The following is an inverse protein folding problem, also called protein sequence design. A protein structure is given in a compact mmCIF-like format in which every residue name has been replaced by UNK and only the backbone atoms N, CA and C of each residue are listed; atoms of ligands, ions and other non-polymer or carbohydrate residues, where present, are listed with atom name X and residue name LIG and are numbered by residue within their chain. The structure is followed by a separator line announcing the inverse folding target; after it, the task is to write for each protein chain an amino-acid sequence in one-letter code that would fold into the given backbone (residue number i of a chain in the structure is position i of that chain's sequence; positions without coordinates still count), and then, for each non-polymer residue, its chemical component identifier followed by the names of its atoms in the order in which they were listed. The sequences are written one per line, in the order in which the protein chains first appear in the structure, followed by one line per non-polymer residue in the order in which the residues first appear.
data_IF_119587297670
#
_entry.id   IF_119587297670
#
_cell.length_a   1.000
_cell.length_b   1.000
_cell.length_c   1.000
_cell.angle_alpha   90.00
_cell.angle_beta   90.00
_cell.angle_gamma   90.00
#
_symmetry.space_group_name_H-M   'P 1'
#
loop_
_entity.id
_entity.type
_entity.pdbx_description
1 polymer ?
#
# COMPACT_ATOMS: atom_id res chain seq x y z
N UNK A 1 0.08 21.39 -0.64
CA UNK A 1 -0.52 22.46 -1.67
C UNK A 1 -1.76 22.34 -1.34
N UNK A 2 -2.59 21.39 -1.53
CA UNK A 2 -3.80 21.61 -1.31
C UNK A 2 -4.70 21.91 -0.30
N UNK A 3 -3.78 20.92 0.71
CA UNK A 3 -4.25 20.38 1.94
C UNK A 3 -3.72 22.25 2.49
N UNK A 4 -2.80 22.95 2.59
CA UNK A 4 -2.43 24.28 3.45
C UNK A 4 -3.00 25.18 2.41
N UNK A 5 -4.39 25.17 1.26
CA UNK A 5 -4.69 26.31 0.59
C UNK A 5 -6.44 25.86 1.23
N UNK A 6 -6.67 24.75 1.97
CA UNK A 6 -7.92 24.66 2.69
C UNK A 6 -8.81 23.70 1.54
N UNK A 7 -8.26 23.23 0.62
CA UNK A 7 -9.26 22.10 0.03
C UNK A 7 -9.39 21.23 0.56
N UNK A 8 -11.48 20.63 0.39
CA UNK A 8 -11.96 19.80 0.96
C UNK A 8 -12.05 18.62 0.94
N UNK A 9 -11.34 18.66 -0.43
CA UNK A 9 -11.50 16.79 -1.22
C UNK A 9 -10.22 16.65 -1.92
N UNK A 10 -9.31 15.35 -1.94
CA UNK A 10 -8.92 15.43 -3.21
C UNK A 10 -9.06 14.15 -3.63
N UNK A 11 -9.11 14.36 -4.97
CA UNK A 11 -9.11 12.82 -5.98
C UNK A 11 -7.53 12.89 -6.48
N UNK A 12 -7.44 11.23 -6.48
CA UNK A 12 -6.46 10.95 -6.57
C UNK A 12 -6.62 9.71 -7.71
N UNK A 13 -6.91 10.23 -9.17
CA UNK A 13 -7.11 8.85 -10.43
C UNK A 13 -5.90 8.41 -10.43
N UNK A 14 -5.08 8.19 -10.04
CA UNK A 14 -3.35 7.79 -10.40
C UNK A 14 -3.25 6.35 -9.15
N UNK A 15 -2.07 5.71 -9.23
CA UNK A 15 -1.81 4.43 -9.06
C UNK A 15 -0.33 4.33 -9.10
N UNK A 16 -0.08 3.33 -8.76
CA UNK A 16 1.27 2.90 -9.09
C UNK A 16 1.27 1.29 -9.84
N UNK A 17 0.58 1.97 -10.50
CA UNK A 17 0.61 0.37 -11.33
C UNK A 17 1.70 0.17 -12.62
N UNK A 18 2.43 -0.48 -11.83
CA UNK A 18 3.74 -1.58 -12.81
C UNK A 18 3.42 -2.37 -13.14
N UNK A 19 3.46 -2.49 -14.47
CA UNK A 19 3.79 -3.90 -15.19
C UNK A 19 5.06 -4.29 -15.71
N UNK A 20 5.63 -5.49 -15.45
CA UNK A 20 6.75 -6.06 -16.22
C UNK A 20 6.58 -6.20 -17.32
N UNK A 21 7.81 -6.44 -17.85
CA UNK A 21 7.80 -6.27 -19.69
C UNK A 21 6.87 -7.26 -20.35
N UNK A 22 6.61 -8.45 -19.59
CA UNK A 22 5.66 -9.40 -20.06
C UNK A 22 3.98 -9.10 -19.71
N UNK A 23 3.75 -7.59 -19.36
CA UNK A 23 2.58 -7.00 -19.12
C UNK A 23 1.89 -7.33 -17.42
N UNK A 24 2.51 -8.27 -17.01
CA UNK A 24 2.06 -9.19 -15.58
C UNK A 24 1.98 -7.28 -14.64
N UNK A 25 1.26 -7.32 -13.33
CA UNK A 25 1.19 -6.66 -12.28
C UNK A 25 2.07 -6.55 -12.04
N UNK A 26 3.12 -5.83 -11.00
CA UNK A 26 4.62 -5.95 -9.79
C UNK A 26 4.17 -5.88 -9.05
N UNK A 27 3.52 -6.56 -7.70
CA UNK A 27 2.81 -6.33 -6.83
C UNK A 27 3.46 -5.95 -5.42
N UNK A 28 4.61 -5.29 -5.45
CA UNK A 28 5.93 -5.10 -4.90
C UNK A 28 5.81 -3.44 -4.91
N UNK A 29 5.49 -2.70 -5.96
CA UNK A 29 5.76 -1.47 -5.92
C UNK A 29 4.84 -0.49 -5.46
N UNK A 30 4.66 0.54 -4.81
CA UNK A 30 3.94 1.40 -4.38
C UNK A 30 4.16 2.21 -2.72
N UNK A 31 3.93 1.54 -1.78
CA UNK A 31 3.90 1.48 -0.36
C UNK A 31 5.54 2.48 -0.45
N UNK A 32 5.45 4.14 -0.12
CA UNK A 32 6.47 5.24 0.09
C UNK A 32 5.75 6.09 1.70
N UNK A 33 6.53 5.86 2.59
CA UNK A 33 6.61 6.35 3.54
C UNK A 33 6.49 7.74 3.70
N UNK A 34 7.65 8.26 2.76
CA UNK A 34 7.18 9.72 2.30
C UNK A 34 5.66 10.04 1.84
N UNK A 35 5.20 9.24 0.91
CA UNK A 35 3.69 9.52 0.19
C UNK A 35 2.80 9.31 1.27
N UNK A 36 2.52 8.26 2.01
CA UNK A 36 1.99 8.23 3.51
C UNK A 36 1.72 9.32 4.42
N UNK A 37 3.31 9.73 4.59
CA UNK A 37 3.25 10.89 6.00
C UNK A 37 2.61 12.10 5.33
N UNK A 38 2.34 12.33 3.74
CA UNK A 38 1.99 13.48 3.09
C UNK A 38 0.08 13.05 3.17
N UNK A 39 -0.21 12.06 2.87
CA UNK A 39 -1.62 11.52 3.16
C UNK A 39 -2.05 12.02 4.39
N UNK A 40 -1.62 11.60 5.12
CA UNK A 40 -1.76 11.78 6.74
C UNK A 40 -1.54 13.08 7.35
N UNK A 41 -0.55 14.06 6.69
CA UNK A 41 -0.46 15.62 6.94
C UNK A 41 -1.41 16.04 6.30
N UNK A 42 -2.28 15.91 5.27
CA UNK A 42 -3.57 16.18 4.12
C UNK A 42 -4.70 15.97 4.82
N UNK A 43 -4.84 14.98 5.67
CA UNK A 43 -6.12 14.25 6.36
C UNK A 43 -6.22 15.06 7.43
N UNK A 44 -4.97 14.56 8.44
CA UNK A 44 -4.65 16.01 9.37
C UNK A 44 -5.03 17.38 9.26
N UNK A 45 -4.90 17.86 8.25
CA UNK A 45 -5.66 19.62 7.87
C UNK A 45 -7.23 19.30 6.97
N UNK A 46 -7.87 18.21 7.53
CA UNK A 46 -9.25 18.08 7.25
C UNK A 46 -9.90 17.83 5.92
N UNK A 47 -8.61 17.09 5.14
CA UNK A 47 -8.81 16.87 3.76
C UNK A 47 -9.56 15.70 3.73
N UNK A 48 -10.64 15.30 2.37
CA UNK A 48 -10.91 13.74 2.50
C UNK A 48 -9.88 13.40 0.92
N UNK A 49 -9.11 12.56 1.28
CA UNK A 49 -8.52 11.84 0.53
C UNK A 49 -9.19 10.55 -0.31
N UNK A 50 -9.51 10.51 -1.52
CA UNK A 50 -10.05 10.12 -2.69
C UNK A 50 -9.27 9.54 -3.59
N UNK A 51 -8.93 7.73 -3.69
CA UNK A 51 -8.29 7.39 -5.21
C UNK A 51 -8.28 6.04 -5.80
N UNK A 52 -8.11 6.17 -6.63
CA UNK A 52 -8.25 4.46 -8.10
C UNK A 52 -7.61 3.54 -6.83
N UNK A 53 -8.85 2.50 -6.89
CA UNK A 53 -7.93 1.46 -6.52
C UNK A 53 -6.99 0.51 -7.13
N UNK A 54 -6.83 0.81 -8.70
CA UNK A 54 -6.46 0.28 -9.88
C UNK A 54 -6.74 -0.72 -10.58
N UNK A 55 -6.06 -1.07 -12.03
CA UNK A 55 -6.76 -1.63 -12.82
C UNK A 55 -6.11 -2.96 -13.44
N UNK A 56 -5.74 -3.63 -12.73
CA UNK A 56 -5.14 -4.95 -12.37
C UNK A 56 -6.39 -6.07 -12.36
N UNK A 57 -7.05 -5.79 -12.27
CA UNK A 57 -8.26 -7.14 -11.96
C UNK A 57 -8.18 -7.76 -10.95
N UNK A 58 -6.87 -7.41 -9.86
CA UNK A 58 -6.41 -8.28 -8.85
C UNK A 58 -6.80 -7.97 -7.23
N UNK A 59 -5.97 -8.58 -6.29
CA UNK A 59 -6.91 -8.09 -5.07
C UNK A 59 -5.40 -7.59 -4.07
N UNK A 60 -4.24 -7.33 -5.16
CA UNK A 60 -2.88 -6.57 -4.92
C UNK A 60 -3.66 -5.12 -4.24
N UNK A 61 -2.75 -4.46 -3.45
CA UNK A 61 -3.18 -3.21 -2.50
C UNK A 61 -1.99 -2.45 -3.11
N UNK A 62 -2.57 -0.84 -3.90
CA UNK A 62 -2.44 -0.34 -5.04
C UNK A 62 -2.45 0.90 -4.15
N UNK A 63 -1.14 2.04 -4.23
CA UNK A 63 -0.75 3.16 -3.53
C UNK A 63 -0.96 3.86 -4.62
N UNK A 64 -1.45 5.51 -4.08
CA UNK A 64 -2.11 5.71 -2.72
C UNK A 64 -3.25 5.39 -2.09
N UNK A 65 -4.51 4.51 -2.74
CA UNK A 65 -5.39 3.52 -2.39
C UNK A 65 -5.55 3.20 -1.22
N UNK A 66 -4.52 2.60 -1.13
CA UNK A 66 -4.65 1.61 0.19
C UNK A 66 -3.73 2.32 1.66
N UNK A 67 -3.49 3.41 1.45
CA UNK A 67 -3.14 4.00 3.20
C UNK A 67 -4.41 4.15 3.45
N UNK A 68 -3.83 4.46 4.79
CA UNK A 68 -5.55 4.39 5.67
C UNK A 68 -6.46 5.73 5.94
N UNK A 69 -5.84 6.44 5.56
CA UNK A 69 -6.21 7.71 5.31
C UNK A 69 -7.19 8.30 4.08
N UNK A 70 -7.02 7.28 3.33
CA UNK A 70 -7.83 7.14 2.05
C UNK A 70 -8.68 6.41 1.41
N UNK A 71 -9.65 6.82 0.71
CA UNK A 71 -10.98 6.41 0.23
C UNK A 71 -10.44 5.05 -0.97
N UNK A 72 -10.70 4.14 -0.61
CA UNK A 72 -9.76 3.35 -2.12
C UNK A 72 -11.38 3.23 -3.07
N UNK A 73 -10.99 3.10 -4.05
CA UNK A 73 -12.39 3.15 -5.27
C UNK A 73 -12.13 2.30 -6.03
N UNK A 74 -12.94 1.18 -6.44
CA UNK A 74 -13.35 -0.26 -7.38
C UNK A 74 -14.28 0.39 -8.19
N UNK A 75 -14.27 -0.12 -9.70
CA UNK A 75 -15.39 0.08 -10.26
C UNK A 75 -16.27 -1.20 -10.25
N UNK A 76 -17.66 -0.31 -10.88
CA UNK A 76 -18.68 -1.07 -11.86
C UNK A 76 -18.69 -0.70 -12.43
N UNK A 77 -19.59 -1.69 -13.67
CA UNK A 77 -20.19 -1.73 -14.73
C UNK A 77 -21.75 -1.40 -14.82
N UNK A 78 -22.41 -1.02 -15.60
CA UNK A 78 -23.71 -0.40 -15.47
C UNK A 78 -24.87 -1.66 -15.16
N UNK A 79 -24.53 -2.77 -15.43
CA UNK A 79 -25.05 -3.87 -14.46
C UNK A 79 -24.68 -3.75 -12.51
N UNK A 80 -24.08 -2.91 -12.29
CA UNK A 80 -23.22 -2.63 -10.49
C UNK A 80 -22.89 -4.01 -10.43
N UNK A 81 -22.12 -4.57 -11.31
CA UNK A 81 -21.17 -5.57 -11.12
C UNK A 81 -19.72 -5.39 -10.89
N UNK A 82 -18.65 -5.70 -10.29
CA UNK A 82 -17.02 -5.39 -10.80
C UNK A 82 -16.86 -5.16 -12.18
N UNK A 83 -16.82 -4.14 -12.32
CA UNK A 83 -15.37 -4.21 -13.92
C UNK A 83 -14.74 -5.05 -13.65
N UNK A 84 -14.59 -6.06 -14.77
CA UNK A 84 -13.34 -6.60 -15.15
C UNK A 84 -11.73 -6.46 -14.60
N UNK A 85 -11.60 -5.71 -15.08
CA UNK A 85 -10.51 -4.59 -14.57
C UNK A 85 -10.20 -4.17 -13.45
N UNK A 86 -11.24 -3.77 -12.33
CA UNK A 86 -11.11 -2.95 -11.49
C UNK A 86 -9.86 -4.00 -10.58
N UNK A 87 -8.98 -3.45 -9.58
CA UNK A 87 -8.95 -4.16 -8.56
C UNK A 87 -9.52 -4.50 -7.27
N UNK A 88 -9.44 -4.45 -6.38
CA UNK A 88 -10.31 -5.27 -5.32
C UNK A 88 -9.92 -5.84 -4.15
N UNK A 89 -10.40 -5.90 -3.36
CA UNK A 89 -10.18 -6.27 -1.97
C UNK A 89 -11.47 -5.91 -0.26
N UNK A 90 -12.04 -6.80 0.14
CA UNK A 90 -12.72 -6.56 1.10
C UNK A 90 -11.72 -6.13 2.45
N UNK A 91 -10.86 -6.04 2.36
CA UNK A 91 -9.62 -5.56 3.66
C UNK A 91 -8.82 -4.68 2.81
N UNK A 92 -9.31 -3.54 1.77
CA UNK A 92 -8.52 -2.22 1.42
C UNK A 92 -9.13 -1.59 1.01
N UNK A 93 -10.24 -2.19 -0.15
CA UNK A 93 -11.12 -1.31 -0.87
C UNK A 93 -12.36 -0.68 -0.47
N UNK A 94 -12.43 0.55 -0.07
CA UNK A 94 -13.28 1.09 0.82
C UNK A 94 -14.94 1.24 -0.05
N UNK A 95 -14.55 1.33 -1.52
CA UNK A 95 -16.13 1.56 -2.00
C UNK A 95 -15.40 0.90 -3.30
N UNK A 96 -17.12 0.57 -4.33
CA UNK A 96 -16.82 0.64 -5.50
C UNK A 96 -18.34 1.93 -5.99
N UNK A 97 -17.86 2.12 -6.85
CA UNK A 97 -18.91 3.17 -8.02
C UNK A 97 -18.62 2.97 -9.50
N UNK A 98 -19.45 3.75 -10.43
CA UNK A 98 -19.80 3.73 -11.79
C UNK A 98 -17.96 3.84 -12.35
N UNK A 99 -17.40 2.44 -13.11
CA UNK A 99 -15.98 3.59 -13.46
C UNK A 99 -15.93 2.53 -15.23
N UNK A 100 -17.06 2.05 -15.60
CA UNK A 100 -16.72 1.21 -16.95
C UNK A 100 -17.66 2.15 -17.76
N UNK A 101 -17.34 2.50 -18.95
CA UNK A 101 -18.03 2.90 -19.95
C UNK A 101 -18.83 4.36 -19.42
N UNK A 102 -17.71 5.51 -19.05
CA UNK A 102 -18.09 6.81 -18.47
C UNK A 102 -18.06 7.54 -19.46
N UNK A 103 -19.00 8.37 -19.62
CA UNK A 103 -18.68 9.81 -20.50
C UNK A 103 -18.34 10.67 -19.84
N UNK A 104 -17.47 11.29 -20.09
CA UNK A 104 -16.95 12.86 -19.77
C UNK A 104 -16.59 13.51 -20.54
N UNK A 105 -16.27 15.20 -20.40
CA UNK A 105 -15.45 16.13 -21.19
C UNK A 105 -14.29 15.77 -21.39
N UNK A 106 -13.75 15.96 -22.32
CA UNK A 106 -12.17 15.78 -22.73
C UNK A 106 -11.95 17.13 -23.41
N UNK A 107 -10.58 17.80 -23.27
CA UNK A 107 -10.17 18.41 -24.01
C UNK A 107 -9.63 17.93 -25.13
N UNK A 108 -10.20 18.68 -26.66
CA UNK A 108 -9.62 18.37 -27.79
C UNK A 108 -10.12 20.16 -28.60
N UNK A 109 -8.90 20.26 -29.31
CA UNK A 109 -8.61 21.37 -30.36
C UNK A 109 -10.29 22.07 -31.31
N UNK A 110 -11.07 20.28 -31.50
CA UNK A 110 -12.51 20.59 -31.99
C UNK A 110 -13.40 20.43 -31.39
N UNK A 111 -13.03 20.99 -29.92
CA UNK A 111 -14.44 21.25 -28.90
C UNK A 111 -15.23 22.94 -29.28
N UNK A 112 -16.53 22.76 -29.77
CA UNK A 112 -17.08 23.97 -30.10
C UNK A 112 -18.12 23.81 -31.18
N UNK A 113 -18.34 22.54 -31.43
CA UNK A 113 -19.25 22.04 -32.30
C UNK A 113 -20.69 21.27 -31.56
N UNK A 114 -21.46 21.45 -31.14
CA UNK A 114 -22.54 20.30 -30.33
C UNK A 114 -22.75 19.28 -30.95
N UNK A 115 -22.96 17.76 -31.41
CA UNK A 115 -23.04 17.33 -31.94
C UNK A 115 -23.33 16.13 -31.35
N UNK A 116 -24.44 15.87 -30.62
CA UNK A 116 -24.73 14.82 -29.92
C UNK A 116 -24.50 13.15 -30.20
N UNK A 117 -23.67 13.00 -32.02
CA UNK A 117 -23.31 11.85 -32.43
C UNK A 117 -21.44 11.69 -32.60
N UNK A 118 -21.28 13.24 -32.40
CA UNK A 118 -20.01 13.37 -32.73
C UNK A 118 -19.35 14.22 -32.02
N UNK A 119 -19.44 14.99 -30.57
CA UNK A 119 -18.87 15.64 -30.22
C UNK A 119 -17.79 15.49 -29.46
N UNK A 120 -16.68 16.16 -30.36
CA UNK A 120 -15.35 15.97 -30.25
C UNK A 120 -14.79 16.59 -28.90
N UNK A 121 -15.70 16.82 -27.94
CA UNK A 121 -15.50 17.35 -26.51
C UNK A 121 -15.56 15.87 -25.33
N UNK A 122 -16.24 15.24 -25.82
CA UNK A 122 -16.72 14.01 -25.28
C UNK A 122 -16.45 12.43 -25.21
N UNK A 123 -16.07 11.67 -24.59
CA UNK A 123 -15.20 10.35 -24.77
C UNK A 123 -15.66 9.19 -23.46
N UNK A 124 -16.21 8.33 -24.04
CA UNK A 124 -16.19 7.00 -23.32
C UNK A 124 -14.81 6.38 -23.05
N UNK A 125 -15.05 6.56 -21.54
CA UNK A 125 -13.24 6.25 -20.77
C UNK A 125 -13.79 5.24 -19.67
N UNK A 126 -13.03 3.84 -19.36
CA UNK A 126 -13.28 2.59 -18.41
C UNK A 126 -12.26 3.09 -17.68
N UNK A 127 -12.48 2.73 -16.14
CA UNK A 127 -10.96 3.08 -15.13
C UNK A 127 -11.45 3.40 -13.41
N UNK A 128 -11.20 2.07 -12.89
CA UNK A 128 -10.99 3.18 -11.43
C UNK A 128 -10.72 4.72 -10.93
N UNK A 129 -10.05 5.26 -12.09
CA UNK A 129 -9.40 6.68 -12.52
C UNK A 129 -11.35 7.46 -12.70
N UNK A 130 -12.07 6.61 -13.33
CA UNK A 130 -13.92 7.38 -13.94
C UNK A 130 -14.42 6.67 -12.38
N UNK A 131 -14.20 6.07 -11.73
CA UNK A 131 -14.76 5.14 -10.55
C UNK A 131 -14.35 6.64 -9.30
N UNK A 132 -13.49 6.71 -9.12
CA UNK A 132 -13.26 7.42 -8.02
C UNK A 132 -13.77 9.50 -7.57
N UNK A 133 -13.52 9.93 -9.51
CA UNK A 133 -14.22 11.19 -9.03
C UNK A 133 -15.68 11.10 -9.08
N UNK A 134 -16.29 9.75 -8.95
CA UNK A 134 -17.91 9.75 -8.49
C UNK A 134 -17.92 10.01 -6.86
N UNK A 135 -16.76 9.36 -6.15
CA UNK A 135 -16.76 9.64 -4.63
C UNK A 135 -16.79 10.67 -4.23
N UNK A 136 -15.51 11.66 -5.40
CA UNK A 136 -15.15 13.27 -4.80
C UNK A 136 -16.17 13.48 -4.57
N UNK A 137 -16.74 13.37 -6.18
CA UNK A 137 -18.48 14.50 -6.30
C UNK A 137 -18.81 14.28 -4.88
N UNK A 138 -19.56 13.10 -4.79
CA UNK A 138 -20.52 12.57 -3.51
C UNK A 138 -19.81 13.42 -2.50
N UNK A 139 -18.25 12.98 -1.85
CA UNK A 139 -18.09 14.00 -0.49
C UNK A 139 -18.22 15.44 -1.01
N UNK A 140 -17.66 16.22 -1.70
CA UNK A 140 -18.29 17.29 -2.23
C UNK A 140 -19.76 17.52 -1.68
N UNK A 141 -20.50 17.16 -2.50
CA UNK A 141 -21.61 17.35 -2.06
C UNK A 141 -22.28 17.11 -0.83
N UNK A 142 -21.66 16.15 0.01
CA UNK A 142 -22.10 16.11 1.60
C UNK A 142 -21.58 17.09 2.18
N UNK A 143 -19.98 18.23 1.88
CA UNK A 143 -19.51 18.89 2.56
C UNK A 143 -20.53 19.87 2.53
N UNK A 144 -21.21 20.47 1.14
CA UNK A 144 -22.08 21.41 0.83
C UNK A 144 -22.98 21.33 1.67
N UNK A 145 -23.74 20.38 2.04
CA UNK A 145 -25.27 19.65 2.57
C UNK A 145 -24.85 19.79 3.89
N UNK A 146 -24.31 19.19 4.69
CA UNK A 146 -24.02 18.95 6.32
C UNK A 146 -23.13 20.02 6.85
N UNK A 147 -22.37 20.85 6.07
CA UNK A 147 -21.34 21.66 6.73
C UNK A 147 -21.00 23.02 6.00
N UNK A 148 -21.96 23.67 5.45
CA UNK A 148 -22.19 25.01 4.38
C UNK A 148 -21.58 25.91 4.86
N UNK A 149 -21.87 25.94 6.53
CA UNK A 149 -21.45 27.20 7.52
C UNK A 149 -20.00 27.37 7.86
N UNK A 150 -19.65 25.83 7.75
CA UNK A 150 -17.82 25.63 8.15
C UNK A 150 -16.92 25.19 6.96
N UNK A 151 -17.60 26.17 5.50
CA UNK A 151 -16.56 25.36 4.25
C UNK A 151 -15.23 26.97 4.22
N UNK A 152 -15.27 27.48 4.90
CA UNK A 152 -14.30 28.48 5.32
C UNK A 152 -12.65 28.06 5.54
N UNK A 153 -12.30 26.76 6.23
CA UNK A 153 -11.27 25.99 6.54
C UNK A 153 -11.33 24.48 7.01
N UNK A 154 -11.43 23.61 6.46
CA UNK A 154 -11.68 22.46 6.52
C UNK A 154 -10.92 21.25 7.99
N UNK A 155 -9.63 22.26 8.11
CA UNK A 155 -8.81 21.80 9.37
C UNK A 155 -9.86 21.76 10.76
N UNK A 156 -10.45 23.19 10.79
CA UNK A 156 -10.73 23.74 11.82
C UNK A 156 -12.69 22.68 12.04
N UNK A 157 -13.04 22.45 10.61
CA UNK A 157 -14.32 21.84 10.81
C UNK A 157 -14.57 20.99 11.56
N UNK A 158 -15.85 20.24 12.30
CA UNK A 158 -15.84 19.85 13.59
C UNK A 158 -17.14 19.66 13.96
N UNK A 159 -18.06 18.43 13.78
CA UNK A 159 -19.79 18.41 13.57
C UNK A 159 -19.87 18.49 15.13
N UNK A 160 -21.27 18.56 15.78
CA UNK A 160 -21.50 18.51 17.12
C UNK A 160 -20.75 17.72 18.28
N UNK A 161 -20.82 16.45 17.85
CA UNK A 161 -20.03 15.52 18.76
C UNK A 161 -18.28 16.11 18.60
N UNK A 162 -17.93 17.13 18.35
CA UNK A 162 -16.31 17.34 18.20
C UNK A 162 -15.57 16.47 17.49
N UNK A 163 -16.02 15.74 16.23
CA UNK A 163 -15.55 15.00 15.31
C UNK A 163 -15.75 15.23 13.85
N UNK A 164 -14.25 15.32 13.52
CA UNK A 164 -13.61 15.97 11.81
C UNK A 164 -14.48 15.85 11.14
N UNK A 165 -15.00 17.06 10.24
CA UNK A 165 -15.94 16.51 8.97
C UNK A 165 -15.36 15.68 7.95
N UNK A 166 -13.94 15.93 8.01
CA UNK A 166 -13.72 14.62 6.74
C UNK A 166 -13.97 13.44 7.02
N UNK A 167 -13.88 13.00 8.58
CA UNK A 167 -13.76 11.66 9.05
C UNK A 167 -15.48 11.41 8.98
N UNK A 168 -15.92 12.55 9.24
CA UNK A 168 -18.20 12.33 9.10
C UNK A 168 -18.08 11.99 7.98
N UNK A 169 -18.04 12.59 6.66
CA UNK A 169 -18.28 12.81 5.64
C UNK A 169 -17.88 11.10 4.54
N UNK A 170 -16.43 10.42 5.68
CA UNK A 170 -15.94 9.44 4.91
C UNK A 170 -16.73 8.66 5.30
N UNK A 171 -17.32 8.23 6.77
CA UNK A 171 -18.42 7.47 7.52
C UNK A 171 -19.50 7.10 6.71
N UNK A 172 -20.00 8.37 6.62
CA UNK A 172 -21.58 8.97 5.45
C UNK A 172 -21.21 8.40 4.50
N UNK A 173 -20.09 8.34 3.45
CA UNK A 173 -19.94 7.42 2.34
C UNK A 173 -20.00 6.22 2.67
N UNK A 174 -19.18 5.74 3.64
CA UNK A 174 -19.19 4.34 3.79
C UNK A 174 -20.00 3.23 4.21
N UNK A 175 -20.72 3.85 5.31
CA UNK A 175 -21.86 3.12 5.66
C UNK A 175 -23.04 3.85 5.23
N UNK A 176 -23.70 4.55 4.61
CA UNK A 176 -24.47 5.19 3.51
C UNK A 176 -24.24 4.18 2.38
N UNK A 177 -23.13 3.58 1.70
CA UNK A 177 -23.07 2.54 0.35
C UNK A 177 -24.13 1.31 0.67
N UNK A 178 -24.20 0.77 -0.77
CA UNK A 178 -25.23 -0.09 -1.03
C UNK A 178 -24.48 -1.99 -0.70
N UNK A 179 -24.71 -2.56 0.02
CA UNK A 179 -23.57 -3.62 0.22
C UNK A 179 -23.57 -4.40 -1.20
N UNK A 180 -25.39 -4.83 -1.55
CA UNK A 180 -25.36 -5.90 -2.86
C UNK A 180 -25.74 -4.64 -3.64
N UNK A 181 -24.87 -5.63 -4.72
CA UNK A 181 -25.25 -4.93 -6.35
C UNK A 181 -26.66 -5.22 -6.84
N UNK A 182 -26.99 -4.45 -8.15
CA UNK A 182 -28.53 -4.94 -8.59
C UNK A 182 -28.97 -6.30 -9.14
N UNK A 183 -27.87 -6.99 -9.43
CA UNK A 183 -28.28 -8.57 -9.41
C UNK A 183 -28.06 -9.31 -8.24
N UNK A 184 -27.77 -8.78 -7.01
CA UNK A 184 -27.80 -9.41 -5.48
C UNK A 184 -26.40 -9.84 -5.74
N UNK A 185 -25.29 -9.64 -6.56
CA UNK A 185 -23.72 -9.80 -6.25
C UNK A 185 -23.79 -8.68 -4.57
N UNK A 186 -22.84 -9.87 -3.61
CA UNK A 186 -22.07 -9.28 -2.64
C UNK A 186 -21.08 -8.78 -2.68
N UNK A 187 -20.93 -6.92 -2.57
CA UNK A 187 -20.39 -6.18 -2.76
C UNK A 187 -19.61 -6.19 -2.17
N UNK A 188 -19.27 -6.76 -0.50
CA UNK A 188 -18.81 -6.46 0.29
C UNK A 188 -17.81 -7.68 0.05
N UNK A 189 -17.98 -8.74 -0.28
CA UNK A 189 -16.55 -9.54 -0.43
C UNK A 189 -15.68 -9.21 -1.48
N UNK A 190 -15.97 -7.63 -2.17
CA UNK A 190 -14.70 -7.79 -3.21
C UNK A 190 -14.48 -6.21 -2.61
N UNK A 191 -15.07 -5.67 -1.95
CA UNK A 191 -14.41 -4.24 -0.94
C UNK A 191 -15.79 -3.75 0.19
N UNK A 192 -14.62 -3.16 1.25
CA UNK A 192 -15.41 -2.97 2.44
C UNK A 192 -16.89 -2.34 2.99
N UNK A 193 -17.62 -1.87 2.14
CA UNK A 193 -18.76 -1.35 2.16
C UNK A 193 -19.82 -1.43 1.29
N UNK A 194 -19.13 -1.74 -0.01
CA UNK A 194 -20.32 -1.78 -1.03
C UNK A 194 -19.96 -1.05 -1.94
N UNK A 195 -20.98 -0.53 -2.87
CA UNK A 195 -21.63 0.85 -3.51
C UNK A 195 -21.87 1.97 -3.65
N UNK A 196 -21.10 3.00 -4.20
CA UNK A 196 -21.20 4.25 -3.26
C UNK A 196 -23.27 4.39 -3.52
N UNK A 197 -24.00 4.98 -2.76
CA UNK A 197 -25.38 5.68 -2.67
C UNK A 197 -25.23 6.91 -2.25
N UNK A 198 -25.36 7.82 -2.95
CA UNK A 198 -25.47 9.53 -2.03
C UNK A 198 -26.56 9.38 -1.25
N UNK A 199 -27.86 8.71 -1.91
CA UNK A 199 -29.21 8.82 -0.74
C UNK A 199 -28.66 8.23 0.37
N UNK A 200 -28.14 7.20 0.23
CA UNK A 200 -28.00 6.29 1.59
C UNK A 200 -26.76 7.22 2.47
N UNK A 201 -26.04 7.93 1.80
CA UNK A 201 -24.75 8.76 2.60
C UNK A 201 -25.91 10.20 2.80
N UNK A 202 -26.30 10.73 2.34
CA UNK A 202 -27.18 11.77 2.73
C UNK A 202 -27.93 11.61 4.24
N UNK A 203 -28.48 10.12 4.16
CA UNK A 203 -29.11 9.88 5.30
C UNK A 203 -28.66 9.16 6.51
N UNK A 204 -27.20 8.48 6.01
CA UNK A 204 -27.03 7.75 7.53
C UNK A 204 -27.00 8.57 8.31
N UNK A 205 -26.97 8.02 9.34
CA UNK A 205 -26.40 8.34 10.76
C UNK A 205 -25.32 7.72 11.32
N UNK A 206 -24.29 8.78 11.05
CA UNK A 206 -22.94 7.30 11.41
C UNK A 206 -22.61 6.91 12.48
N UNK A 207 -22.43 6.13 13.42
CA UNK A 207 -22.31 5.72 14.77
C UNK A 207 -20.66 5.38 14.74
N UNK A 208 -19.98 5.72 16.30
CA UNK A 208 -18.66 5.69 15.59
C UNK A 208 -17.91 4.45 14.94
N UNK A 209 -17.17 4.45 13.63
CA UNK A 209 -16.68 3.60 13.11
C UNK A 209 -16.35 2.25 13.97
N UNK A 210 -16.36 1.28 13.56
CA UNK A 210 -15.94 -0.38 13.97
C UNK A 210 -14.59 0.38 14.41
N UNK A 211 -14.32 -0.30 15.60
CA UNK A 211 -12.58 -0.02 15.38
C UNK A 211 -11.93 -0.75 14.46
N UNK A 212 -10.53 0.07 14.12
CA UNK A 212 -9.99 -0.69 12.74
C UNK A 212 -9.49 -1.73 13.16
N UNK A 213 -9.55 -2.74 12.03
CA UNK A 213 -9.15 -4.41 12.03
C UNK A 213 -8.15 -4.34 12.54
N UNK A 214 -7.76 -5.44 14.01
CA UNK A 214 -6.40 -5.52 14.59
C UNK A 214 -5.66 -5.55 13.19
N UNK A 215 -4.31 -4.44 13.37
CA UNK A 215 -3.10 -4.38 12.74
C UNK A 215 -2.70 -6.22 12.08
N UNK A 216 -2.66 -6.55 11.25
CA UNK A 216 -1.91 -8.20 11.28
C UNK A 216 -0.45 -7.95 10.87
N UNK A 217 0.17 -8.25 11.88
CA UNK A 217 1.73 -8.89 12.24
C UNK A 217 2.06 -10.34 11.60
N UNK A 218 2.61 -10.35 10.79
CA UNK A 218 3.69 -11.63 10.36
C UNK A 218 4.42 -11.48 9.85
N UNK A 219 4.91 -12.60 10.20
CA UNK A 219 6.31 -13.24 9.64
C UNK A 219 6.72 -12.74 8.65
N UNK A 220 8.15 -12.58 8.17
CA UNK A 220 8.42 -12.21 6.75
C UNK A 220 8.47 -13.66 6.05
N UNK A 221 8.15 -13.67 4.34
CA UNK A 221 8.30 -14.97 4.01
C UNK A 221 8.90 -14.61 2.87
N UNK A 222 9.10 -16.24 1.81
CA UNK A 222 9.99 -15.99 0.87
C UNK A 222 11.14 -15.61 1.45
N UNK A 223 12.12 -16.23 2.51
CA UNK A 223 13.69 -15.23 2.50
C UNK A 223 14.48 -16.17 1.54
N UNK A 224 15.09 -15.56 0.60
CA UNK A 224 16.46 -15.84 -0.23
C UNK A 224 17.33 -15.51 -0.31
N UNK A 225 18.37 -15.86 -0.49
CA UNK A 225 19.96 -15.69 -0.02
C UNK A 225 21.16 -15.74 -1.63
N UNK A 226 21.36 -15.00 -1.64
CA UNK A 226 22.56 -14.53 -2.91
C UNK A 226 23.88 -14.35 -2.11
N UNK A 227 25.01 -14.61 -2.96
CA UNK A 227 26.43 -14.45 -2.82
C UNK A 227 26.94 -13.41 -3.79
N UNK A 228 27.35 -12.07 -4.22
CA UNK A 228 28.36 -11.89 -4.71
C UNK A 228 28.95 -11.05 -3.95
N UNK A 229 30.62 -11.38 -4.20
CA UNK A 229 31.58 -10.64 -3.94
C UNK A 229 31.85 -11.16 -2.99
N UNK A 230 31.90 -11.58 -1.82
CA UNK A 230 31.88 -12.37 -0.87
C UNK A 230 30.96 -11.61 0.21
N UNK A 231 29.68 -10.79 -0.25
CA UNK A 231 29.05 -10.11 -0.15
C UNK A 231 27.56 -10.97 0.27
N UNK A 232 26.53 -11.61 1.49
CA UNK A 232 25.84 -11.82 1.29
C UNK A 232 24.42 -10.66 1.42
N UNK A 233 23.48 -11.55 0.53
CA UNK A 233 22.48 -10.34 -0.07
C UNK A 233 20.94 -11.04 0.45
N UNK A 234 20.55 -10.74 1.46
CA UNK A 234 18.77 -11.21 1.76
C UNK A 234 17.71 -10.60 1.13
N UNK A 235 17.21 -11.29 0.67
CA UNK A 235 15.61 -10.81 0.17
C UNK A 235 14.52 -11.21 0.66
N UNK A 236 13.22 -10.71 1.18
CA UNK A 236 12.35 -11.37 2.19
C UNK A 236 10.88 -10.63 1.47
N UNK A 237 10.01 -11.10 1.22
CA UNK A 237 8.49 -10.50 1.08
C UNK A 237 8.08 -10.25 2.43
N UNK A 238 7.39 -9.09 2.61
CA UNK A 238 6.26 -8.75 3.93
C UNK A 238 4.77 -8.41 3.74
N UNK A 239 3.92 -9.79 4.10
CA UNK A 239 2.48 -9.91 3.64
C UNK A 239 1.44 -9.33 4.80
N UNK A 240 2.07 -8.61 5.97
CA UNK A 240 1.56 -7.87 6.86
C UNK A 240 1.44 -6.39 6.79
N UNK A 241 0.33 -5.73 7.91
CA UNK A 241 0.33 -4.44 7.61
C UNK A 241 1.29 -3.66 8.26
N UNK A 242 2.27 -3.02 7.09
CA UNK A 242 3.10 -2.07 7.61
C UNK A 242 3.33 -1.35 8.79
N UNK A 243 2.02 -0.47 8.82
CA UNK A 243 2.04 0.40 9.99
C UNK A 243 2.02 -0.70 10.99
N UNK A 244 1.70 -1.89 11.28
CA UNK A 244 2.04 -2.31 12.86
C UNK A 244 2.94 -2.63 13.18
N UNK A 245 4.25 -2.52 12.30
CA UNK A 245 5.58 -2.76 12.64
C UNK A 245 6.51 -1.36 12.24
N UNK A 246 7.79 -1.94 13.33
CA UNK A 246 8.66 -0.71 13.22
C UNK A 246 9.68 -1.50 12.40
N UNK A 247 9.84 -2.43 11.38
CA UNK A 247 11.04 -2.53 11.00
C UNK A 247 11.03 -4.38 11.16
N UNK A 248 12.27 -5.01 10.65
CA UNK A 248 12.86 -6.03 10.76
C UNK A 248 14.64 -6.43 11.57
N UNK A 249 14.18 -7.43 12.24
CA UNK A 249 15.47 -8.38 12.27
C UNK A 249 16.38 -9.56 12.32
N UNK A 250 17.46 -8.89 11.00
CA UNK A 250 18.27 -10.25 10.56
C UNK A 250 18.83 -10.71 11.79
N UNK A 251 18.89 -12.00 11.63
CA UNK A 251 20.26 -13.26 12.71
C UNK A 251 20.54 -14.21 11.85
N UNK A 252 21.76 -14.32 12.14
CA UNK A 252 22.51 -15.26 11.87
C UNK A 252 23.26 -15.64 12.37
N UNK A 253 23.33 -17.03 12.42
CA UNK A 253 24.38 -18.17 13.15
C UNK A 253 25.38 -18.72 11.60
N UNK A 254 26.72 -18.96 13.01
CA UNK A 254 27.74 -19.77 12.41
C UNK A 254 27.83 -20.96 12.20
N UNK A 255 28.45 -21.53 11.41
CA UNK A 255 29.30 -23.17 11.61
C UNK A 255 29.87 -23.00 12.37
N UNK A 256 30.16 -23.89 13.70
CA UNK A 256 31.12 -24.07 14.26
C UNK A 256 31.77 -25.46 14.06
N UNK A 257 32.77 -25.72 12.88
CA UNK A 257 33.06 -27.27 12.46
C UNK A 257 34.07 -27.97 13.71
N UNK A 258 34.52 -27.35 14.53
CA UNK A 258 35.53 -27.72 16.07
C UNK A 258 34.53 -28.44 16.77
N UNK A 259 33.32 -27.59 17.19
CA UNK A 259 32.03 -28.40 18.09
C UNK A 259 30.59 -28.90 17.24
N UNK A 260 31.01 -29.01 16.30
CA UNK A 260 29.85 -29.17 15.18
C UNK A 260 28.61 -28.86 15.31
N UNK A 261 28.45 -27.42 15.90
CA UNK A 261 26.99 -26.87 16.23
C UNK A 261 27.26 -25.52 15.51
N UNK A 262 25.94 -25.06 15.22
CA UNK A 262 25.66 -23.81 15.40
C UNK A 262 25.98 -22.97 16.19
N UNK A 263 26.26 -21.75 16.31
CA UNK A 263 26.81 -20.83 17.54
C UNK A 263 26.97 -19.20 16.77
N UNK A 264 27.31 -18.39 17.68
CA UNK A 264 27.67 -16.75 17.30
C UNK A 264 26.43 -16.35 17.02
N UNK A 265 25.35 -15.99 17.19
CA UNK A 265 24.34 -15.78 17.17
C UNK A 265 24.56 -13.93 16.79
N UNK A 266 24.37 -13.40 15.23
CA UNK A 266 24.75 -11.64 15.02
C UNK A 266 23.27 -11.29 14.92
N UNK A 267 22.64 -9.76 15.28
CA UNK A 267 21.69 -9.95 15.19
C UNK A 267 21.37 -8.21 14.81
N UNK A 268 20.98 -7.73 13.91
CA UNK A 268 21.08 -6.11 13.33
C UNK A 268 19.06 -5.64 13.20
N UNK A 269 19.10 -4.96 13.47
CA UNK A 269 18.07 -4.08 13.30
C UNK A 269 17.46 -3.07 12.18
N UNK A 270 16.45 -3.73 11.33
CA UNK A 270 16.50 -2.56 10.12
C UNK A 270 15.30 -2.02 10.68
N UNK A 271 15.22 -0.71 11.10
CA UNK A 271 13.98 0.15 11.48
C UNK A 271 13.64 0.87 10.16
N UNK A 272 13.41 -0.10 9.52
CA UNK A 272 12.33 0.21 8.46
C UNK A 272 11.54 -0.63 7.83
N UNK A 273 10.05 -0.27 8.02
CA UNK A 273 8.90 -1.25 7.70
C UNK A 273 8.52 -1.31 6.17
N UNK A 274 9.49 -1.15 5.27
CA UNK A 274 9.36 -0.81 3.98
C UNK A 274 10.97 -2.24 3.47
N UNK A 275 11.23 -2.22 4.15
CA UNK A 275 12.66 -3.11 4.13
C UNK A 275 12.32 -4.01 3.43
N UNK A 276 12.80 -4.78 2.58
CA UNK A 276 13.03 -6.18 2.12
C UNK A 276 14.16 -6.66 1.49
N UNK A 277 14.93 -6.13 1.76
CA UNK A 277 16.63 -6.57 1.66
C UNK A 277 17.92 -6.12 2.73
N UNK A 278 18.39 -6.88 3.09
CA UNK A 278 19.55 -6.47 3.39
C UNK A 278 21.00 -7.00 3.05
N UNK A 279 21.96 -6.86 3.41
CA UNK A 279 23.53 -7.18 3.14
C UNK A 279 24.44 -6.98 4.49
N UNK A 280 24.99 -8.51 4.24
CA UNK A 280 25.90 -8.63 5.05
C UNK A 280 27.39 -8.73 4.44
N UNK A 281 28.32 -7.58 4.35
CA UNK A 281 29.84 -8.01 4.14
C UNK A 281 30.39 -8.60 5.25
N UNK A 282 30.32 -8.97 6.30
CA UNK A 282 30.99 -9.44 7.76
C UNK A 282 31.05 -11.07 7.59
N UNK A 283 30.41 -11.98 6.33
CA UNK A 283 30.73 -12.65 6.78
C UNK A 283 31.87 -14.18 6.36
N UNK A 284 32.44 -15.08 6.75
CA UNK A 284 33.22 -15.53 6.71
C UNK A 284 32.79 -17.31 7.22
N UNK A 285 32.83 -18.89 6.07
CA UNK A 285 32.69 -19.65 7.02
C UNK A 285 31.37 -19.77 6.33
N UNK A 286 30.35 -20.65 6.77
CA UNK A 286 29.44 -21.53 6.72
C UNK A 286 28.22 -20.61 7.50
N UNK A 287 27.53 -20.28 7.22
CA UNK A 287 26.38 -19.16 7.61
C UNK A 287 25.19 -19.61 7.28
N UNK A 288 23.62 -19.23 8.34
CA UNK A 288 22.79 -19.32 7.74
C UNK A 288 21.85 -18.18 8.37
N UNK A 289 20.84 -17.59 8.10
CA UNK A 289 19.91 -16.00 8.27
C UNK A 289 18.06 -16.80 8.52
N UNK A 290 18.12 -15.85 9.28
CA UNK A 290 16.56 -15.47 9.45
C UNK A 290 15.85 -14.24 9.71
N UNK A 291 14.74 -13.87 9.05
CA UNK A 291 14.34 -12.53 9.56
C UNK A 291 13.33 -12.47 10.27
N UNK A 292 12.71 -11.50 11.31
CA UNK A 292 12.17 -11.19 11.98
C UNK A 292 11.10 -10.12 11.94
N UNK A 293 10.00 -9.84 11.84
CA UNK A 293 9.05 -8.42 11.93
C UNK A 293 9.07 -8.16 13.38
N UNK A 294 9.85 -6.54 13.66
CA UNK A 294 8.99 -6.12 15.20
C UNK A 294 8.22 -5.82 15.00
N UNK A 295 7.37 -6.20 15.80
CA UNK A 295 5.55 -5.49 16.13
C UNK A 295 5.68 -3.90 16.81
N UNK A 296 5.05 -2.98 16.60
CA UNK A 296 5.78 -1.90 16.93
C UNK A 296 5.09 -0.91 17.98
N UNK A 297 3.94 -2.13 18.56
CA UNK A 297 2.86 -2.15 19.84
C UNK A 297 4.01 -2.02 21.02
N UNK A 298 5.12 -3.09 20.83
CA UNK A 298 5.61 -3.96 22.19
C UNK A 298 7.07 -4.53 21.83
N UNK A 299 7.40 -4.56 20.75
CA UNK A 299 8.90 -5.07 20.27
C UNK A 299 8.77 -6.87 20.28
N UNK A 300 7.51 -7.20 20.12
CA UNK A 300 7.53 -8.95 19.72
C UNK A 300 8.20 -9.10 18.61
N UNK A 301 8.62 -10.34 17.84
CA UNK A 301 9.02 -10.80 17.31
C UNK A 301 8.57 -12.15 16.30
N UNK A 302 7.88 -12.00 15.51
CA UNK A 302 7.87 -12.90 14.60
C UNK A 302 8.69 -13.64 13.19
N UNK A 303 9.00 -15.01 13.68
CA UNK A 303 10.44 -14.82 12.85
C UNK A 303 9.84 -15.58 11.78
N UNK A 304 10.42 -15.81 10.49
CA UNK A 304 10.37 -16.56 9.27
C UNK A 304 11.26 -18.19 9.68
N UNK A 305 11.09 -18.90 8.64
CA UNK A 305 12.25 -20.14 9.00
C UNK A 305 13.74 -19.91 9.07
N UNK A 306 14.86 -20.30 9.45
CA UNK A 306 15.98 -20.02 8.99
C UNK A 306 16.35 -20.53 7.39
N UNK A 307 17.12 -20.07 6.64
CA UNK A 307 17.58 -20.12 5.39
C UNK A 307 17.78 -21.44 5.10
N UNK A 308 18.45 -21.48 3.63
CA UNK A 308 19.40 -22.33 3.41
C UNK A 308 20.47 -22.37 3.92
N UNK A 309 21.70 -23.07 4.41
CA UNK A 309 23.05 -23.10 4.97
C UNK A 309 23.75 -22.51 3.26
N UNK A 310 24.92 -21.31 3.27
CA UNK A 310 25.47 -20.99 2.52
C UNK A 310 27.31 -20.75 3.63
N UNK A 311 27.87 -20.80 2.08
CA UNK A 311 29.43 -20.93 3.08
C UNK A 311 30.54 -19.95 1.34
N UNK A 312 30.56 -18.95 2.77
CA UNK A 312 31.46 -17.44 2.28
C UNK A 312 32.91 -18.00 2.33
N UNK A 313 33.51 -18.08 1.28
CA UNK A 313 34.94 -18.52 1.48
C UNK A 313 36.01 -17.08 1.69
N UNK A 314 36.17 -17.40 2.97
CA UNK A 314 37.43 -15.90 2.97
C UNK A 314 38.14 -15.62 2.20
N UNK A 315 38.15 -14.01 2.01
CA UNK A 315 39.31 -14.01 1.31
C UNK A 315 40.84 -14.08 2.07
N UNK A 316 41.37 -15.37 0.88
CA UNK A 316 42.58 -15.24 1.40
C UNK A 316 43.89 -14.78 1.35
N UNK A 317 43.90 -14.12 2.51
CA UNK A 317 45.53 -13.02 2.26
C UNK A 317 46.60 -14.36 2.32
N UNK A 318 47.17 -14.15 1.17
CA UNK A 318 48.39 -15.18 0.71
C UNK A 318 49.27 -14.53 1.83
N UNK A 319 49.76 -15.60 2.51
CA UNK A 319 51.34 -15.20 3.34
C UNK A 319 52.07 -15.95 2.27
N UNK A 320 52.37 -15.39 1.09
CA UNK A 320 53.95 -15.74 0.79
C UNK A 320 54.66 -15.73 1.81
N UNK A 321 55.14 -17.02 2.66
CA UNK A 321 56.64 -17.21 2.88
C UNK A 321 56.97 -17.91 2.56
N UNK A 322 57.95 -17.58 1.44
CA UNK A 322 59.11 -17.99 0.82
C UNK A 322 60.71 -17.82 2.19
N UNK A 323 60.32 -19.20 2.68
CA UNK A 323 61.99 -19.41 3.16
C UNK A 323 63.11 -20.56 2.16
N UNK A 324 63.56 -19.93 1.49
CA UNK A 324 64.98 -20.38 0.85
C UNK A 324 65.87 -20.12 1.53
N UNK A 325 66.31 -20.63 2.43
CA UNK A 325 67.59 -20.53 3.46
C UNK A 325 68.18 -21.74 2.94
N UNK A 326 69.35 -21.70 1.98
CA UNK A 326 70.36 -22.54 1.70
C UNK A 326 71.70 -22.24 2.68
N UNK A 327 72.41 -23.45 3.24
CA UNK A 327 73.71 -23.32 3.96
C UNK A 327 74.70 -23.63 3.05
N UNK A 328 75.77 -22.90 2.67
CA UNK A 328 76.69 -23.27 2.36
C UNK A 328 77.43 -24.12 3.31
N UNK A 329 77.90 -25.53 2.72
CA UNK A 329 79.24 -25.94 3.63
C UNK A 329 80.50 -25.60 3.94
N UNK A 330 80.81 -25.59 4.97
CA UNK A 330 82.47 -25.95 5.35
C UNK A 330 82.59 -26.15 6.80
#
# INVERSE_FOLDING_TARGET
YAADNGYHVINMSYGSDEIDEEGNPISLVGYSQAENDVVNYAWGKGVLLVSAAGNAGDPIKNYPAAYDNVIAVGATDDDDNRASFSSFGSDWVSLMAPGDSILSTMPNEQCGTFDYDNDACLHWQSGTSMASPHVAGAAALLWAYKYADQLSDPATCQDASGVPCNQMIRMMLEQGADPIGADGQDLQSISQYGRLNLVGALTATPSEPPPPPPLVVKAPEALSISITNSIVFLNWNYLGDQDAIAGFRVERESWNAKRNRWQSLSSWDVLDPTATTFEDSSVNGEVHYRVGTIQKSDGSLFWSGWSDNITVAGSGGGKGGGKGGGKPNK
#
